data_IF_287094229032
#
_entry.id   IF_287094229032
#
_cell.length_a   1.000
_cell.length_b   1.000
_cell.length_c   1.000
_cell.angle_alpha   90.00
_cell.angle_beta   90.00
_cell.angle_gamma   90.00
#
_symmetry.space_group_name_H-M   'P 1'
#
loop_
_entity.id
_entity.type
_entity.pdbx_description
1 polymer ?
#
# COMPACT_ATOMS: atom_id res chain seq x y z
N UNK A 1 -2.66 3.01 -11.72
CA UNK A 1 -1.82 4.26 -10.85
C UNK A 1 -0.51 3.64 -10.92
N UNK A 2 0.70 4.90 -11.18
CA UNK A 2 2.05 4.34 -10.75
C UNK A 2 2.29 4.85 -9.83
N UNK A 3 2.83 3.76 -8.91
CA UNK A 3 3.51 3.43 -7.79
C UNK A 3 4.63 4.64 -7.99
N UNK A 4 5.19 5.09 -6.65
CA UNK A 4 6.53 5.71 -6.29
C UNK A 4 7.41 5.06 -6.25
N UNK A 5 8.56 4.59 -7.16
CA UNK A 5 9.84 3.81 -6.56
C UNK A 5 10.22 3.44 -5.84
N UNK A 6 10.20 4.02 -4.50
CA UNK A 6 10.63 3.64 -3.34
C UNK A 6 9.55 2.43 -2.93
N UNK A 7 8.39 2.94 -3.14
CA UNK A 7 7.13 1.82 -2.63
C UNK A 7 7.13 0.80 -3.41
N UNK A 8 7.81 0.66 -4.84
CA UNK A 8 7.71 -0.48 -5.72
C UNK A 8 8.88 -0.67 -5.25
N UNK A 9 9.92 -0.44 -4.96
CA UNK A 9 11.25 -1.50 -4.23
C UNK A 9 10.82 -2.15 -3.23
N UNK A 10 10.43 -1.40 -2.74
CA UNK A 10 9.89 -1.98 -1.16
C UNK A 10 8.63 -3.17 -1.13
N UNK A 11 7.94 -3.11 -1.88
CA UNK A 11 7.30 -3.99 -1.86
C UNK A 11 7.64 -5.26 -3.14
N UNK A 12 8.99 -5.06 -4.02
CA UNK A 12 9.52 -5.85 -4.63
C UNK A 12 10.91 -6.92 -3.60
N UNK A 13 11.10 -6.30 -2.41
CA UNK A 13 11.79 -7.14 -1.28
C UNK A 13 10.79 -7.73 -0.42
N UNK A 14 9.65 -7.44 -0.33
CA UNK A 14 8.41 -8.06 0.63
C UNK A 14 8.64 -9.38 0.18
N UNK A 15 8.59 -10.39 1.37
CA UNK A 15 8.05 -11.22 1.47
C UNK A 15 6.79 -11.57 1.42
N UNK A 16 5.88 -12.81 0.52
CA UNK A 16 4.63 -13.17 0.35
C UNK A 16 4.40 -13.93 1.06
N UNK A 17 3.32 -14.83 1.94
CA UNK A 17 2.30 -14.24 1.95
C UNK A 17 2.41 -12.92 3.04
N UNK A 18 2.08 -11.80 3.33
CA UNK A 18 2.25 -10.53 4.07
C UNK A 18 0.56 -10.04 4.43
N UNK A 19 -0.01 -9.89 5.94
CA UNK A 19 -0.78 -8.84 5.51
C UNK A 19 -0.36 -7.51 5.55
N UNK A 20 -1.79 -6.88 6.04
CA UNK A 20 -1.27 -4.71 5.88
C UNK A 20 -0.44 -4.72 7.08
N UNK A 21 -0.90 -5.28 8.21
CA UNK A 21 -0.75 -5.22 9.32
C UNK A 21 1.41 -4.95 8.97
N UNK A 22 1.84 -6.44 8.39
CA UNK A 22 3.02 -6.50 8.22
C UNK A 22 3.73 -5.74 7.23
N UNK A 23 2.95 -5.52 5.84
CA UNK A 23 3.33 -4.75 4.98
C UNK A 23 3.98 -3.22 5.64
N UNK A 24 3.08 -2.58 6.95
CA UNK A 24 3.23 -1.18 7.59
C UNK A 24 3.81 -1.54 8.42
N UNK A 25 3.96 -2.60 9.20
CA UNK A 25 5.41 -3.21 10.35
C UNK A 25 6.71 -2.83 9.57
N UNK A 26 6.87 -3.48 8.36
CA UNK A 26 7.98 -3.69 7.35
C UNK A 26 8.23 -2.07 6.78
N UNK A 27 7.01 -1.61 6.38
CA UNK A 27 7.45 -0.07 5.78
C UNK A 27 8.01 0.65 7.34
N UNK A 28 7.40 0.87 8.47
CA UNK A 28 8.44 1.38 9.31
C UNK A 28 9.90 0.78 9.32
N UNK A 29 10.23 -0.36 9.44
CA UNK A 29 11.10 -0.90 10.01
C UNK A 29 12.09 -0.06 8.58
N UNK A 30 11.80 -0.41 7.39
CA UNK A 30 12.49 0.22 6.04
C UNK A 30 12.55 1.54 6.45
N UNK A 31 11.91 1.93 7.15
CA UNK A 31 11.86 3.80 7.02
C UNK A 31 11.37 4.68 5.72
N UNK A 32 10.23 4.21 5.42
CA UNK A 32 9.37 4.30 4.12
C UNK A 32 9.06 5.83 4.71
N UNK A 33 8.96 6.30 3.73
CA UNK A 33 8.25 7.65 4.17
C UNK A 33 6.72 8.11 4.17
N UNK A 34 6.24 9.04 5.08
CA UNK A 34 4.64 8.59 5.90
C UNK A 34 3.63 9.21 4.72
N UNK A 35 4.03 9.56 3.53
CA UNK A 35 2.83 9.30 2.35
C UNK A 35 2.79 8.12 1.89
N UNK A 36 4.29 6.95 1.46
CA UNK A 36 3.67 5.89 0.98
C UNK A 36 3.35 4.70 2.12
N UNK A 37 2.94 5.18 3.67
CA UNK A 37 2.71 4.32 4.79
C UNK A 37 1.54 4.68 4.46
N UNK A 38 1.08 6.18 4.37
CA UNK A 38 -0.04 6.20 4.37
C UNK A 38 -1.23 5.59 2.99
N UNK A 39 -0.84 5.25 2.24
CA UNK A 39 -0.48 4.37 0.85
C UNK A 39 -0.99 3.08 1.41
N UNK A 40 0.16 2.62 2.19
CA UNK A 40 -0.58 1.15 2.76
C UNK A 40 -1.41 1.34 3.62
N UNK A 41 -1.48 2.02 4.47
CA UNK A 41 -2.84 2.19 5.11
C UNK A 41 -4.11 2.26 4.33
N UNK A 42 -4.48 2.88 3.54
CA UNK A 42 -5.38 2.61 3.02
C UNK A 42 -5.92 1.15 1.91
N UNK A 43 -4.86 0.28 2.39
CA UNK A 43 -5.32 -1.15 1.90
C UNK A 43 -6.72 -2.09 3.30
N UNK A 44 -7.28 -2.24 2.47
CA UNK A 44 -8.34 -2.97 3.06
C UNK A 44 -7.35 -4.41 3.83
N UNK A 45 -8.03 -4.90 5.04
CA UNK A 45 -7.78 -6.08 5.88
C UNK A 45 -7.48 -7.11 4.98
N UNK A 46 -6.74 -7.74 5.55
CA UNK A 46 -6.76 -9.05 4.75
C UNK A 46 -4.74 -9.88 4.51
N UNK A 47 -5.02 -10.58 3.47
CA UNK A 47 -3.28 -11.22 3.27
C UNK A 47 -3.23 -11.17 2.07
N UNK A 48 -2.21 -10.72 1.67
CA UNK A 48 -1.54 -10.24 0.02
C UNK A 48 -0.51 -11.72 0.04
N UNK A 49 -1.29 -12.02 -1.36
CA UNK A 49 -0.32 -13.19 -1.76
C UNK A 49 0.83 -12.70 -2.77
N UNK A 50 1.28 -11.20 -3.43
CA UNK A 50 2.36 -11.16 -4.41
C UNK A 50 2.09 -9.75 -4.15
N UNK A 51 3.15 -9.39 -4.84
CA UNK A 51 2.96 -7.57 -5.56
C UNK A 51 2.07 -7.44 -5.86
N UNK A 52 1.74 -7.89 -7.08
CA UNK A 52 0.44 -7.32 -8.14
C UNK A 52 -0.81 -7.41 -7.18
N UNK A 53 -1.13 -8.34 -6.41
CA UNK A 53 -2.14 -8.22 -5.59
C UNK A 53 -2.52 -7.03 -4.71
N UNK A 54 -1.38 -6.46 -4.06
CA UNK A 54 -0.93 -5.41 -3.40
C UNK A 54 -1.31 -3.94 -4.37
N UNK A 55 -0.70 -3.91 -5.47
CA UNK A 55 -0.69 -2.60 -6.37
C UNK A 55 -1.82 -3.12 -6.65
N UNK A 56 -2.88 -3.71 -7.61
CA UNK A 56 -4.29 -4.18 -7.45
C UNK A 56 -5.01 -3.31 -6.48
N UNK A 57 -4.98 -3.78 -4.98
CA UNK A 57 -5.26 -3.34 -3.97
C UNK A 57 -5.20 -1.67 -3.55
N UNK A 58 -4.05 -1.43 -4.30
CA UNK A 58 -3.84 0.44 -4.08
C UNK A 58 -4.67 0.97 -5.34
N UNK A 59 -4.48 0.58 -6.50
CA UNK A 59 -5.47 0.91 -7.66
C UNK A 59 -6.69 1.26 -7.16
N UNK A 60 -7.52 0.07 -6.54
CA UNK A 60 -8.81 0.18 -6.15
C UNK A 60 -8.89 1.34 -4.97
N UNK A 61 -8.18 1.15 -4.06
CA UNK A 61 -8.48 2.22 -3.25
C UNK A 61 -7.99 3.68 -3.23
N UNK A 62 -7.24 4.31 -4.06
CA UNK A 62 -6.84 5.43 -4.49
C UNK A 62 -8.47 5.80 -5.22
N UNK A 63 -9.24 5.12 -6.27
CA UNK A 63 -9.97 5.23 -7.31
C UNK A 63 -11.73 5.48 -6.17
N UNK A 64 -11.55 4.99 -5.07
CA UNK A 64 -12.45 4.75 -3.89
C UNK A 64 -11.81 6.37 -3.57
N UNK A 65 -11.03 6.76 -2.86
CA UNK A 65 -10.76 8.34 -2.44
C UNK A 65 -11.12 9.09 -3.13
N UNK A 66 -10.79 8.96 -4.12
CA UNK A 66 -10.58 10.49 -5.31
C UNK A 66 -12.50 10.73 -5.64
N UNK A 67 -13.68 9.70 -5.14
CA UNK A 67 -14.89 9.62 -4.90
C UNK A 67 -15.29 10.14 -4.13
N UNK A 68 -14.84 10.90 -3.08
CA UNK A 68 -15.44 11.16 -1.67
C UNK A 68 -15.14 12.45 -1.86
N UNK A 69 -16.19 13.16 -2.83
CA UNK A 69 -16.39 14.89 -2.98
C UNK A 69 -16.16 15.35 -1.30
N UNK A 70 -15.22 16.47 -1.18
CA UNK A 70 -15.42 16.97 0.07
C UNK A 70 -16.61 17.57 0.66
N UNK A 71 -17.46 16.81 1.97
CA UNK A 71 -18.15 17.72 2.09
C UNK A 71 -18.04 18.95 2.57
N UNK A 72 -18.40 19.90 2.06
CA UNK A 72 -18.44 21.65 2.21
C UNK A 72 -19.34 21.87 3.32
#
# INVERSE_FOLDING_TARGET
MVLPSTLERFLAGMEYPASRDDLMREALHDGLARADRDLLGTLPDGTYTARWHVRHALTRAGSAFDRIPALA
#
